data_IF_731324960317
#
_entry.id   IF_731324960317
#
_cell.length_a   1.000
_cell.length_b   1.000
_cell.length_c   1.000
_cell.angle_alpha   90.00
_cell.angle_beta   90.00
_cell.angle_gamma   90.00
#
_symmetry.space_group_name_H-M   'P 1'
#
loop_
_entity.id
_entity.type
_entity.pdbx_description
1 polymer ?
#
# COMPACT_ATOMS: atom_id res chain seq x y z
N UNK A 1 -62.04 -5.15 -32.81
CA UNK A 1 -61.83 -3.64 -32.63
C UNK A 1 -60.21 -3.51 -31.98
N UNK A 2 -58.99 -3.84 -32.11
CA UNK A 2 -58.13 -2.58 -32.58
C UNK A 2 -57.65 -1.66 -30.86
N UNK A 3 -56.43 -1.58 -30.60
CA UNK A 3 -55.12 -1.94 -31.15
C UNK A 3 -53.98 -2.37 -30.34
N UNK A 4 -53.42 -2.41 -30.81
CA UNK A 4 -51.62 -3.23 -30.14
C UNK A 4 -51.26 -1.78 -30.25
N UNK A 5 -50.37 -1.55 -29.02
CA UNK A 5 -49.19 -0.61 -29.56
C UNK A 5 -48.24 -1.06 -29.50
N UNK A 6 -46.66 -0.57 -29.96
CA UNK A 6 -45.70 -1.47 -30.21
C UNK A 6 -44.66 -1.41 -28.84
N UNK A 7 -44.00 -2.14 -28.22
CA UNK A 7 -42.69 -2.17 -27.79
C UNK A 7 -41.65 -1.39 -28.35
N UNK A 8 -41.50 -0.12 -28.24
CA UNK A 8 -40.23 0.47 -28.92
C UNK A 8 -38.29 0.23 -27.98
N UNK A 9 -38.13 -0.88 -28.73
CA UNK A 9 -37.14 -0.95 -28.26
C UNK A 9 -35.91 -0.42 -28.51
N UNK A 10 -35.13 0.74 -27.48
CA UNK A 10 -34.43 1.84 -27.86
C UNK A 10 -32.84 1.16 -27.26
N UNK A 11 -32.68 0.53 -28.78
CA UNK A 11 -31.53 -0.07 -28.54
C UNK A 11 -30.66 1.59 -28.30
N UNK A 12 -29.79 1.38 -27.38
CA UNK A 12 -28.62 2.06 -27.10
C UNK A 12 -27.22 1.58 -27.40
N UNK A 13 -27.26 2.26 -28.50
CA UNK A 13 -25.60 2.06 -28.92
C UNK A 13 -24.60 2.84 -27.59
N UNK A 14 -24.22 2.21 -26.50
CA UNK A 14 -23.13 3.07 -26.05
C UNK A 14 -22.19 2.59 -26.61
N UNK A 15 -21.11 3.87 -27.16
CA UNK A 15 -19.36 3.71 -27.23
C UNK A 15 -18.77 2.77 -26.48
N UNK A 16 -18.18 1.50 -26.82
CA UNK A 16 -17.03 0.80 -26.36
C UNK A 16 -16.07 1.74 -26.27
N UNK A 17 -15.56 2.07 -24.96
CA UNK A 17 -14.39 3.23 -24.21
C UNK A 17 -13.30 1.78 -24.77
N UNK A 18 -13.21 1.41 -25.44
CA UNK A 18 -11.78 0.26 -25.43
C UNK A 18 -10.45 1.48 -24.72
N UNK A 19 -10.18 0.51 -23.84
CA UNK A 19 -8.86 0.99 -23.05
C UNK A 19 -7.85 1.40 -24.09
N UNK A 20 -7.94 2.48 -24.52
CA UNK A 20 -6.62 2.73 -25.37
C UNK A 20 -5.17 2.18 -24.43
N UNK A 21 -4.73 0.90 -24.89
CA UNK A 21 -3.69 0.73 -24.53
C UNK A 21 -2.27 2.24 -24.43
N UNK A 22 -1.73 2.29 -22.71
CA UNK A 22 -1.28 3.73 -22.51
C UNK A 22 -0.48 3.84 -23.80
N UNK A 23 -0.50 4.56 -24.67
CA UNK A 23 0.65 4.83 -25.78
C UNK A 23 1.39 5.16 -25.03
N UNK A 24 2.73 4.52 -24.98
CA UNK A 24 4.23 4.70 -24.65
C UNK A 24 4.37 6.16 -25.06
N UNK A 25 4.68 6.89 -24.05
CA UNK A 25 5.03 8.39 -24.34
C UNK A 25 6.59 8.14 -25.21
N UNK A 26 6.64 8.65 -25.68
CA UNK A 26 8.27 8.11 -26.32
C UNK A 26 9.09 9.09 -25.52
N UNK A 27 10.20 8.43 -25.35
CA UNK A 27 10.92 8.64 -24.12
C UNK A 27 11.69 10.04 -24.53
N UNK A 28 11.73 11.15 -23.68
CA UNK A 28 11.72 12.68 -23.72
C UNK A 28 13.17 12.62 -23.54
N UNK A 29 13.94 13.14 -24.99
CA UNK A 29 15.15 13.61 -24.45
C UNK A 29 15.95 14.29 -23.09
N UNK A 30 14.89 14.98 -22.47
CA UNK A 30 14.97 15.39 -21.58
C UNK A 30 14.81 14.47 -20.66
N UNK A 31 15.43 14.58 -19.30
CA UNK A 31 15.53 13.65 -18.10
C UNK A 31 15.85 15.31 -17.25
N UNK A 32 15.48 14.78 -15.82
CA UNK A 32 15.13 15.92 -14.96
C UNK A 32 15.30 14.95 -13.46
N UNK A 33 16.61 15.07 -12.90
CA UNK A 33 16.48 14.42 -11.70
C UNK A 33 16.86 15.94 -10.60
N UNK A 34 15.79 15.48 -9.65
CA UNK A 34 15.39 15.99 -8.46
C UNK A 34 16.17 15.56 -7.44
N UNK A 35 16.75 16.27 -6.45
CA UNK A 35 17.80 15.68 -4.92
C UNK A 35 17.46 16.20 -3.53
N UNK A 36 17.67 15.83 -2.65
CA UNK A 36 17.88 17.06 -1.60
C UNK A 36 19.30 16.75 -1.24
N UNK A 37 20.08 18.12 -0.97
CA UNK A 37 21.49 18.23 -0.74
C UNK A 37 22.13 16.77 0.50
N UNK A 38 21.51 16.93 1.55
CA UNK A 38 21.99 15.29 2.43
C UNK A 38 21.04 14.35 1.68
N UNK A 39 22.24 12.92 1.77
CA UNK A 39 21.71 12.10 1.46
C UNK A 39 21.13 11.68 1.91
N UNK A 40 20.45 11.59 3.50
CA UNK A 40 19.46 10.83 4.35
C UNK A 40 17.96 11.59 3.96
N UNK A 41 18.06 12.80 3.16
CA UNK A 41 17.04 13.80 3.19
C UNK A 41 16.24 13.96 4.59
N UNK A 42 16.70 13.84 5.51
CA UNK A 42 16.45 14.61 6.96
C UNK A 42 16.52 15.92 7.62
N UNK A 43 16.07 16.61 8.19
CA UNK A 43 16.22 18.14 8.04
C UNK A 43 15.27 18.00 9.59
N UNK A 44 14.94 19.56 10.08
CA UNK A 44 14.62 19.91 11.07
C UNK A 44 13.50 21.00 10.69
N UNK A 45 12.69 21.30 11.59
CA UNK A 45 11.78 22.47 11.29
C UNK A 45 12.50 24.02 11.28
N UNK A 46 11.78 24.12 10.34
CA UNK A 46 12.41 25.44 10.12
C UNK A 46 13.74 26.14 9.01
N UNK A 47 14.38 24.71 9.36
CA UNK A 47 15.92 24.41 8.53
C UNK A 47 15.53 24.88 6.92
N UNK A 48 16.34 25.31 6.68
CA UNK A 48 16.31 25.75 5.03
C UNK A 48 16.90 24.19 4.38
N UNK A 49 15.76 23.46 3.03
CA UNK A 49 16.49 22.00 2.91
C UNK A 49 16.60 22.62 1.71
N UNK A 50 17.61 22.54 0.71
CA UNK A 50 18.45 22.61 -0.50
C UNK A 50 17.95 21.30 -1.31
N UNK A 51 17.54 21.40 -2.51
CA UNK A 51 17.52 20.45 -3.55
C UNK A 51 18.93 20.42 -4.70
N UNK A 52 19.53 19.58 -5.11
CA UNK A 52 19.92 19.79 -6.20
C UNK A 52 19.13 18.98 -7.39
N UNK A 53 19.25 20.00 -8.39
CA UNK A 53 18.37 19.69 -9.74
C UNK A 53 19.21 19.34 -11.11
N UNK A 54 19.33 18.62 -11.44
CA UNK A 54 19.94 17.93 -12.79
C UNK A 54 19.38 18.01 -14.17
N UNK A 55 19.32 18.63 -15.13
CA UNK A 55 18.99 18.67 -16.08
C UNK A 55 19.74 18.20 -17.68
N UNK A 56 18.96 17.30 -18.13
CA UNK A 56 19.98 16.32 -19.56
C UNK A 56 19.24 16.30 -20.69
N UNK A 57 19.45 16.97 -21.45
CA UNK A 57 19.20 16.66 -23.02
C UNK A 57 19.89 15.69 -23.83
N UNK A 58 19.49 15.20 -23.82
CA UNK A 58 20.01 13.38 -24.64
C UNK A 58 21.05 13.33 -24.12
N UNK A 59 21.19 13.15 -23.05
CA UNK A 59 22.78 13.00 -22.43
C UNK A 59 23.58 13.88 -22.04
N UNK A 60 23.32 14.87 -22.65
CA UNK A 60 24.18 15.91 -22.26
C UNK A 60 23.62 17.03 -21.21
N UNK A 61 24.42 17.74 -20.43
CA UNK A 61 23.77 19.13 -20.00
C UNK A 61 22.75 20.22 -20.76
N UNK A 62 21.55 20.32 -19.94
CA UNK A 62 20.81 21.34 -21.16
C UNK A 62 20.93 21.94 -20.69
N UNK A 63 20.77 23.34 -21.37
CA UNK A 63 20.84 24.77 -21.27
C UNK A 63 19.17 25.32 -21.20
N UNK A 64 18.86 26.22 -20.35
CA UNK A 64 17.61 27.00 -19.89
C UNK A 64 17.23 27.49 -18.80
N UNK A 65 15.97 26.98 -18.29
CA UNK A 65 15.57 27.37 -17.02
C UNK A 65 14.71 26.12 -16.36
N UNK A 66 14.95 26.26 -14.95
CA UNK A 66 13.86 25.11 -14.28
C UNK A 66 13.00 26.25 -13.44
N UNK A 67 11.78 25.67 -13.63
CA UNK A 67 10.74 26.31 -13.16
C UNK A 67 10.54 24.98 -12.01
N UNK A 68 10.40 26.07 -11.01
CA UNK A 68 10.47 24.58 -9.46
C UNK A 68 9.64 25.12 -8.29
N UNK A 69 8.95 24.10 -7.77
CA UNK A 69 7.74 24.51 -6.42
C UNK A 69 7.51 23.55 -5.49
N UNK A 70 7.69 24.03 -4.02
CA UNK A 70 7.85 23.24 -2.93
C UNK A 70 6.44 22.52 -2.85
N UNK A 71 5.96 21.59 -2.60
CA UNK A 71 4.89 21.30 -2.72
C UNK A 71 4.79 20.50 -0.71
N UNK A 72 3.99 20.33 0.04
CA UNK A 72 3.61 19.26 0.66
C UNK A 72 2.97 18.08 0.89
N UNK A 73 4.01 17.23 0.69
CA UNK A 73 3.04 16.03 0.85
C UNK A 73 1.92 15.79 -0.98
N UNK A 74 2.24 16.55 -1.81
CA UNK A 74 1.88 16.75 -3.35
C UNK A 74 1.01 18.57 -2.93
N UNK A 75 0.39 18.93 -1.81
CA UNK A 75 -0.13 20.10 -1.68
C UNK A 75 0.99 20.87 -2.09
N UNK A 76 0.35 21.83 -3.03
CA UNK A 76 0.97 23.12 -3.54
C UNK A 76 0.97 23.93 -2.26
N UNK A 77 2.27 24.92 -2.50
CA UNK A 77 2.35 25.93 -1.62
C UNK A 77 3.05 27.08 -2.03
N UNK A 78 3.37 28.14 -1.29
CA UNK A 78 3.39 29.39 -1.69
C UNK A 78 5.18 29.66 -2.51
N UNK A 79 5.81 28.34 -2.01
CA UNK A 79 7.28 28.54 -2.34
C UNK A 79 7.86 27.82 -3.63
N UNK A 80 7.88 29.07 -4.63
CA UNK A 80 8.03 28.43 -5.55
C UNK A 80 9.25 29.42 -6.76
N UNK A 81 9.91 29.27 -7.72
CA UNK A 81 11.07 29.99 -8.29
C UNK A 81 11.89 29.60 -9.75
N UNK A 82 12.36 30.34 -10.14
CA UNK A 82 12.83 30.02 -11.37
C UNK A 82 14.53 29.96 -11.71
N UNK A 83 15.05 29.34 -11.67
CA UNK A 83 16.88 29.03 -12.08
C UNK A 83 17.02 28.45 -13.40
N UNK A 84 17.82 29.48 -13.51
CA UNK A 84 19.12 28.99 -14.86
C UNK A 84 19.81 27.85 -14.35
N UNK A 85 19.92 27.05 -15.70
CA UNK A 85 20.86 26.35 -15.81
C UNK A 85 22.08 26.64 -15.74
N UNK A 86 22.98 26.07 -15.12
CA UNK A 86 24.52 26.17 -15.34
C UNK A 86 25.12 24.34 -15.63
N UNK A 87 26.04 24.33 -16.56
CA UNK A 87 26.07 22.86 -16.73
C UNK A 87 24.76 22.32 -16.56
N UNK A 88 23.78 22.68 -16.98
CA UNK A 88 23.27 21.65 -16.57
C UNK A 88 22.25 21.16 -15.48
N UNK A 89 22.65 22.23 -14.08
CA UNK A 89 22.48 22.23 -12.86
C UNK A 89 21.84 23.76 -12.26
N UNK A 90 21.08 23.00 -11.75
CA UNK A 90 20.23 24.37 -11.11
C UNK A 90 20.22 24.34 -9.35
N UNK A 91 19.56 24.77 -8.66
CA UNK A 91 19.04 25.07 -6.70
C UNK A 91 17.74 25.23 -7.30
N UNK A 92 17.43 24.38 -6.19
CA UNK A 92 15.74 24.76 -5.50
C UNK A 92 16.27 24.50 -4.30
N UNK A 93 15.15 25.68 -3.80
CA UNK A 93 15.45 25.67 -1.95
C UNK A 93 13.69 25.69 -1.36
N UNK A 94 13.33 25.23 -0.17
CA UNK A 94 12.45 24.99 0.89
C UNK A 94 12.45 24.73 1.79
N UNK A 95 11.07 25.14 3.10
CA UNK A 95 11.65 24.27 4.48
C UNK A 95 9.97 24.45 4.54
N UNK A 96 10.08 23.66 5.99
CA UNK A 96 8.35 23.64 6.51
C UNK A 96 9.12 24.30 7.84
N UNK A 97 8.05 24.74 8.60
CA UNK A 97 7.84 24.98 10.19
C UNK A 97 7.34 23.72 11.24
N UNK A 98 6.99 22.50 10.12
CA UNK A 98 5.73 21.96 11.11
C UNK A 98 6.67 20.18 10.68
N UNK A 99 6.38 19.25 11.64
CA UNK A 99 6.59 18.04 10.87
C UNK A 99 6.02 17.44 9.74
N UNK A 100 7.05 16.69 9.21
CA UNK A 100 5.98 16.70 7.35
C UNK A 100 6.71 16.38 6.24
N UNK A 101 6.64 16.18 5.25
CA UNK A 101 7.63 15.86 4.03
C UNK A 101 7.37 17.29 2.79
N UNK A 102 8.38 17.59 2.59
CA UNK A 102 8.52 18.18 1.23
C UNK A 102 8.89 17.78 0.17
N UNK A 103 8.19 18.21 -0.97
CA UNK A 103 8.81 17.58 -2.37
C UNK A 103 9.02 18.94 -3.48
N UNK A 104 10.16 18.89 -3.85
CA UNK A 104 10.56 19.85 -5.44
C UNK A 104 9.68 19.16 -6.35
N UNK A 105 8.97 19.94 -7.13
CA UNK A 105 8.59 19.42 -8.34
C UNK A 105 9.44 20.28 -9.53
N UNK A 106 10.33 20.09 -10.36
CA UNK A 106 11.02 20.75 -11.09
C UNK A 106 10.27 20.47 -12.63
N UNK A 107 10.29 21.37 -13.41
CA UNK A 107 10.10 21.57 -14.46
C UNK A 107 10.75 22.15 -15.81
N UNK A 108 11.14 21.90 -16.74
CA UNK A 108 11.79 22.62 -17.53
C UNK A 108 11.92 23.05 -19.16
N UNK A 109 12.63 24.61 -19.27
CA UNK A 109 12.04 24.97 -20.76
C UNK A 109 13.52 25.02 -21.38
N UNK A 110 13.59 25.71 -22.56
CA UNK A 110 14.93 26.02 -23.63
C UNK A 110 15.24 26.89 -22.94
N UNK A 111 14.06 27.82 -22.74
CA UNK A 111 13.96 29.57 -22.59
C UNK A 111 12.77 30.16 -21.91
N UNK A 112 12.74 31.11 -21.49
CA UNK A 112 11.67 32.04 -21.24
C UNK A 112 10.07 32.05 -22.08
N UNK A 113 10.39 31.86 -23.06
CA UNK A 113 8.96 31.70 -24.02
C UNK A 113 8.88 30.14 -24.62
N UNK A 114 9.98 29.24 -24.20
CA UNK A 114 9.55 27.72 -24.91
C UNK A 114 8.18 27.27 -23.93
N UNK A 115 8.00 26.65 -24.81
CA UNK A 115 6.92 25.35 -23.81
C UNK A 115 7.43 24.48 -22.44
N UNK A 116 6.79 24.39 -21.85
CA UNK A 116 7.62 23.33 -20.83
C UNK A 116 7.39 21.77 -21.15
N UNK A 117 8.55 20.82 -21.21
CA UNK A 117 8.73 19.94 -21.25
C UNK A 117 7.74 19.11 -20.50
N UNK A 118 7.58 18.05 -21.30
CA UNK A 118 6.08 16.93 -20.53
C UNK A 118 6.62 15.77 -19.55
N UNK A 119 7.96 16.64 -19.08
CA UNK A 119 8.77 15.53 -18.17
C UNK A 119 8.40 16.35 -16.83
N UNK A 120 8.45 15.78 -15.48
CA UNK A 120 9.26 17.05 -14.46
C UNK A 120 9.79 16.23 -13.25
N UNK A 121 10.95 16.59 -13.13
CA UNK A 121 11.73 15.97 -11.71
C UNK A 121 11.40 16.36 -10.74
N UNK A 122 10.98 15.01 -9.35
CA UNK A 122 10.81 15.15 -8.14
C UNK A 122 11.63 14.79 -7.35
N UNK A 123 12.03 15.59 -6.21
CA UNK A 123 12.62 14.80 -5.12
C UNK A 123 12.27 15.56 -3.80
N UNK A 124 12.55 14.35 -2.59
CA UNK A 124 12.12 14.36 -1.65
C UNK A 124 12.78 15.04 -0.26
N UNK A 125 12.20 15.46 0.97
CA UNK A 125 13.25 15.60 1.65
C UNK A 125 12.04 15.37 3.22
N UNK A 126 12.41 15.09 4.28
CA UNK A 126 11.53 14.72 5.53
C UNK A 126 12.00 16.02 6.73
N UNK A 127 11.08 16.36 7.40
CA UNK A 127 11.37 17.42 8.22
C UNK A 127 10.38 16.93 9.95
N UNK A 128 11.63 16.67 10.67
CA UNK A 128 11.14 15.85 11.41
C UNK A 128 10.43 15.12 11.55
N UNK A 129 10.32 13.89 10.84
CA UNK A 129 9.67 12.85 10.45
C UNK A 129 9.11 11.64 11.02
N UNK A 130 9.88 11.79 12.85
CA UNK A 130 9.08 10.78 14.04
C UNK A 130 8.26 11.43 14.39
N UNK A 131 7.96 12.99 14.61
CA UNK A 131 7.11 13.94 15.27
C UNK A 131 5.81 13.71 14.70
N UNK A 132 5.87 13.49 13.60
CA UNK A 132 4.23 13.09 13.05
C UNK A 132 3.34 12.77 13.65
N UNK A 133 2.37 13.22 14.06
CA UNK A 133 1.35 12.93 14.84
C UNK A 133 0.17 12.31 14.20
N UNK A 134 -0.75 11.42 14.85
CA UNK A 134 -2.15 10.92 14.32
C UNK A 134 -2.99 12.42 13.82
N UNK A 135 -3.62 12.16 13.32
CA UNK A 135 -4.59 13.02 12.27
C UNK A 135 -5.96 13.13 13.48
N UNK A 136 -6.54 12.11 14.24
CA UNK A 136 -7.26 12.18 14.68
C UNK A 136 -6.96 10.74 16.23
N UNK A 137 -7.55 11.01 17.20
CA UNK A 137 -7.46 9.87 18.33
C UNK A 137 -7.78 8.79 18.21
N UNK A 138 -7.91 7.52 18.66
CA UNK A 138 -8.62 6.17 18.06
C UNK A 138 -10.10 6.48 19.06
N UNK A 139 -11.17 5.79 18.17
CA UNK A 139 -12.45 5.51 18.68
C UNK A 139 -12.18 5.13 19.94
N UNK A 140 -13.04 5.47 21.21
CA UNK A 140 -13.49 5.29 22.39
C UNK A 140 -14.15 3.33 22.52
N UNK A 141 -14.93 3.19 21.19
CA UNK A 141 -15.70 1.73 21.41
C UNK A 141 -14.09 0.65 20.54
N UNK A 142 -13.12 1.19 19.65
CA UNK A 142 -12.63 0.68 18.59
C UNK A 142 -12.33 -1.19 18.91
N UNK A 143 -11.70 -1.60 20.33
CA UNK A 143 -11.46 -2.62 20.81
C UNK A 143 -12.72 -3.03 20.82
N UNK A 144 -14.00 -2.94 21.22
CA UNK A 144 -15.60 -3.29 21.83
C UNK A 144 -15.61 -3.58 20.11
N UNK A 145 -15.01 -2.77 19.09
CA UNK A 145 -15.52 -3.31 18.01
C UNK A 145 -15.27 -4.85 17.06
N UNK A 146 -14.01 -4.03 17.59
CA UNK A 146 -13.03 -5.43 16.49
C UNK A 146 -13.37 -6.79 17.59
N UNK A 147 -13.18 -6.73 18.53
CA UNK A 147 -13.61 -8.07 19.83
C UNK A 147 -15.27 -8.98 19.06
N UNK A 148 -16.14 -7.79 18.78
CA UNK A 148 -17.24 -8.20 18.14
C UNK A 148 -16.97 -8.69 17.06
N UNK A 149 -16.30 -8.43 16.04
CA UNK A 149 -16.02 -9.10 14.89
C UNK A 149 -15.71 -9.75 14.86
N UNK A 150 -14.66 -9.88 15.14
CA UNK A 150 -14.07 -11.18 16.05
C UNK A 150 -14.23 -12.47 16.50
N UNK A 151 -15.45 -12.11 17.93
CA UNK A 151 -16.35 -13.19 17.88
C UNK A 151 -17.32 -13.98 17.11
N UNK A 152 -17.86 -12.52 16.34
CA UNK A 152 -18.80 -12.87 14.95
C UNK A 152 -17.77 -14.24 13.92
N UNK A 153 -16.79 -14.03 13.86
CA UNK A 153 -16.05 -14.77 12.79
C UNK A 153 -15.84 -15.96 13.50
N UNK A 154 -15.23 -16.48 14.89
CA UNK A 154 -15.19 -17.55 15.56
C UNK A 154 -16.47 -18.24 15.68
N UNK A 155 -17.46 -17.72 15.77
CA UNK A 155 -18.88 -18.37 15.53
C UNK A 155 -18.92 -19.37 14.08
N UNK A 156 -18.36 -19.00 13.32
CA UNK A 156 -17.71 -19.86 11.49
C UNK A 156 -17.25 -20.80 11.60
N UNK A 157 -17.52 -21.68 11.49
CA UNK A 157 -16.39 -23.12 11.59
C UNK A 157 -15.34 -22.73 11.00
N UNK A 158 -14.09 -23.51 11.22
CA UNK A 158 -13.22 -23.19 10.51
C UNK A 158 -12.75 -24.31 8.61
N UNK A 159 -12.89 -25.09 9.39
CA UNK A 159 -13.37 -26.06 7.82
C UNK A 159 -12.28 -25.74 6.97
N UNK A 160 -11.17 -25.80 6.91
CA UNK A 160 -10.61 -25.50 5.60
C UNK A 160 -10.09 -26.50 5.12
N UNK A 161 -10.50 -26.29 3.36
CA UNK A 161 -10.14 -27.21 2.52
C UNK A 161 -8.98 -26.66 1.67
N UNK A 162 -7.81 -28.19 2.02
CA UNK A 162 -6.47 -28.03 1.18
C UNK A 162 -6.87 -28.87 -0.22
N UNK A 163 -7.09 -28.67 -1.27
CA UNK A 163 -6.27 -29.03 -2.71
C UNK A 163 -4.89 -29.17 -3.21
N UNK A 164 -4.17 -30.71 -3.13
CA UNK A 164 -3.05 -30.62 -3.35
C UNK A 164 -2.39 -29.79 -5.19
N UNK A 165 -2.05 -29.06 -5.60
CA UNK A 165 -1.89 -28.04 -6.75
C UNK A 165 -0.25 -28.65 -7.59
N UNK A 166 0.18 -28.34 -8.40
CA UNK A 166 1.69 -28.57 -9.25
C UNK A 166 2.28 -27.49 -8.80
N UNK A 167 2.98 -27.76 -7.88
CA UNK A 167 4.21 -26.87 -7.43
C UNK A 167 4.98 -26.57 -8.24
N UNK A 168 5.68 -25.04 -8.58
CA UNK A 168 6.66 -24.61 -9.59
C UNK A 168 8.01 -24.48 -9.38
N UNK A 169 8.16 -25.02 -7.52
CA UNK A 169 9.40 -24.94 -7.01
C UNK A 169 9.78 -26.68 -6.74
N UNK A 170 10.77 -27.12 -7.01
CA UNK A 170 11.12 -28.89 -6.33
C UNK A 170 11.03 -28.61 -5.66
N UNK A 171 10.43 -30.01 -4.65
CA UNK A 171 11.06 -30.29 -3.04
C UNK A 171 9.75 -29.43 -2.23
N UNK A 172 8.66 -28.77 -2.68
CA UNK A 172 8.02 -28.07 -2.37
C UNK A 172 6.36 -28.67 -2.60
N UNK A 173 5.46 -28.97 -1.92
CA UNK A 173 4.43 -29.15 -1.92
C UNK A 173 3.29 -27.95 -2.00
N UNK A 174 2.08 -27.99 -2.42
CA UNK A 174 1.63 -26.69 -2.74
C UNK A 174 -0.52 -27.12 -2.58
N UNK A 175 -1.06 -26.32 -2.09
CA UNK A 175 -2.30 -26.60 -2.14
C UNK A 175 -3.13 -24.93 -2.45
N UNK A 176 -4.13 -25.24 -3.03
CA UNK A 176 -5.37 -24.18 -3.20
C UNK A 176 -6.26 -24.40 -2.34
N UNK A 177 -6.31 -23.26 -1.35
CA UNK A 177 -6.92 -23.28 -0.01
C UNK A 177 -7.91 -22.15 0.10
N UNK A 178 -9.27 -22.65 0.42
CA UNK A 178 -10.19 -22.02 0.55
C UNK A 178 -10.90 -22.56 2.03
N UNK A 179 -10.91 -21.74 2.93
CA UNK A 179 -11.95 -21.81 4.04
C UNK A 179 -13.22 -20.94 3.91
N UNK A 180 -14.19 -21.36 5.11
CA UNK A 180 -15.23 -20.46 5.43
C UNK A 180 -14.96 -19.14 6.16
N UNK A 181 -15.51 -17.71 6.30
CA UNK A 181 -15.28 -16.65 6.74
C UNK A 181 -16.73 -16.06 7.18
N UNK A 182 -16.15 -14.74 7.78
CA UNK A 182 -17.69 -13.81 8.31
C UNK A 182 -18.25 -13.27 6.51
N UNK A 183 -18.81 -13.42 5.95
CA UNK A 183 -19.15 -12.76 4.46
C UNK A 183 -18.28 -13.89 3.27
N UNK A 184 -17.43 -13.11 2.59
CA UNK A 184 -16.76 -14.09 1.55
C UNK A 184 -15.77 -14.60 2.35
N UNK A 185 -15.27 -15.69 1.86
CA UNK A 185 -14.29 -17.01 1.80
C UNK A 185 -12.97 -16.61 2.30
N UNK A 186 -12.00 -17.12 2.62
CA UNK A 186 -10.75 -17.09 1.78
C UNK A 186 -10.43 -17.94 0.70
N UNK A 187 -9.39 -17.63 0.32
CA UNK A 187 -9.03 -17.96 -0.83
C UNK A 187 -7.14 -17.58 -0.95
N UNK A 188 -6.53 -18.93 -1.13
CA UNK A 188 -5.23 -18.38 -1.35
C UNK A 188 -4.28 -20.00 -1.66
N UNK A 189 -3.10 -19.93 -2.00
CA UNK A 189 -1.97 -20.75 -2.48
C UNK A 189 -1.25 -20.89 -1.08
N UNK A 190 -1.11 -22.19 -0.70
CA UNK A 190 -0.08 -22.67 0.56
C UNK A 190 1.21 -23.48 0.47
N UNK A 191 1.98 -23.26 0.87
CA UNK A 191 3.10 -23.84 0.23
C UNK A 191 4.34 -24.41 1.32
N UNK A 192 4.35 -25.69 1.55
CA UNK A 192 5.58 -25.80 2.29
C UNK A 192 6.77 -26.77 1.68
N UNK A 193 7.96 -26.86 2.55
CA UNK A 193 8.98 -28.08 2.10
C UNK A 193 8.45 -29.69 1.97
N UNK A 194 8.84 -30.39 1.37
CA UNK A 194 8.40 -31.55 1.23
C UNK A 194 9.07 -32.87 2.79
N UNK A 195 7.99 -33.09 3.20
CA UNK A 195 8.36 -33.89 4.56
C UNK A 195 8.26 -32.85 5.44
N UNK A 196 8.22 -32.11 5.61
CA UNK A 196 8.03 -30.92 6.79
C UNK A 196 7.69 -31.60 7.96
N UNK A 197 8.48 -31.79 9.12
CA UNK A 197 7.90 -32.10 10.28
C UNK A 197 7.15 -31.58 11.07
N UNK A 198 6.32 -32.46 12.19
CA UNK A 198 5.39 -31.10 13.04
C UNK A 198 5.96 -29.96 13.82
N UNK A 199 5.45 -28.93 14.10
CA UNK A 199 6.10 -28.34 14.63
C UNK A 199 7.72 -27.74 14.43
N UNK A 200 7.98 -27.43 13.20
CA UNK A 200 9.16 -27.29 12.17
C UNK A 200 9.46 -25.96 11.73
N UNK A 201 7.84 -25.50 11.12
CA UNK A 201 8.35 -24.56 10.24
C UNK A 201 7.91 -23.01 10.75
N UNK A 202 8.48 -22.04 10.81
CA UNK A 202 7.70 -20.07 10.72
C UNK A 202 6.65 -20.16 9.90
N UNK A 203 5.40 -19.16 10.52
CA UNK A 203 5.14 -18.95 9.32
C UNK A 203 4.86 -18.02 8.29
N UNK A 204 4.78 -17.48 7.07
CA UNK A 204 4.67 -16.43 6.37
C UNK A 204 3.43 -16.32 5.65
N UNK A 205 2.58 -15.30 6.03
CA UNK A 205 1.33 -15.02 5.21
C UNK A 205 1.69 -13.89 4.54
N UNK A 206 1.70 -13.69 2.78
CA UNK A 206 1.73 -12.48 2.06
C UNK A 206 0.57 -12.16 1.87
N UNK A 207 0.63 -10.80 1.58
CA UNK A 207 -0.82 -10.30 1.32
C UNK A 207 -0.48 -9.16 0.07
N UNK A 208 -1.71 -8.89 -0.72
CA UNK A 208 -1.63 -8.31 -2.30
C UNK A 208 -1.87 -6.74 -1.98
N UNK A 209 -1.75 -5.94 -2.91
CA UNK A 209 -1.63 -4.88 -3.15
C UNK A 209 -3.01 -4.89 -3.60
N UNK A 210 -3.40 -2.93 -3.71
CA UNK A 210 -4.59 -3.19 -4.31
C UNK A 210 -4.70 -3.73 -5.84
N UNK A 211 -5.78 -4.16 -6.46
CA UNK A 211 -6.40 -4.49 -7.57
C UNK A 211 -6.77 -6.09 -7.49
N UNK A 212 -7.66 -6.39 -8.44
CA UNK A 212 -7.96 -7.74 -8.47
C UNK A 212 -7.38 -8.69 -8.95
N UNK A 213 -6.48 -9.72 -8.76
CA UNK A 213 -5.58 -10.89 -9.53
C UNK A 213 -5.65 -11.94 -8.84
N UNK A 214 -4.73 -13.11 -8.96
CA UNK A 214 -4.52 -14.15 -8.89
C UNK A 214 -3.80 -14.39 -7.24
N UNK A 215 -3.87 -15.47 -6.50
CA UNK A 215 -3.23 -15.41 -5.89
C UNK A 215 -1.41 -15.99 -6.27
N UNK A 216 -0.65 -15.88 -5.69
CA UNK A 216 0.86 -16.09 -5.98
C UNK A 216 1.19 -17.90 -5.83
N UNK A 217 1.06 -18.62 -6.56
CA UNK A 217 1.53 -20.00 -6.12
C UNK A 217 3.03 -19.85 -6.38
N UNK A 218 3.29 -19.23 -7.16
CA UNK A 218 4.94 -19.06 -6.88
C UNK A 218 5.41 -18.69 -6.06
N UNK A 219 4.24 -17.49 -5.22
CA UNK A 219 5.25 -16.57 -3.92
C UNK A 219 5.44 -17.24 -3.03
N UNK A 220 4.20 -18.01 -2.42
CA UNK A 220 3.92 -19.32 -1.53
C UNK A 220 5.02 -19.97 -1.19
N UNK A 221 5.68 -20.95 -2.84
CA UNK A 221 6.29 -22.04 -3.01
C UNK A 221 7.59 -21.17 -2.75
N UNK A 222 8.26 -19.99 -3.11
CA UNK A 222 9.45 -19.35 -2.94
C UNK A 222 9.54 -19.38 -1.27
N UNK A 223 8.82 -18.98 -0.53
CA UNK A 223 8.92 -18.52 0.93
C UNK A 223 9.11 -20.48 1.29
N UNK A 224 8.42 -21.40 0.82
CA UNK A 224 8.38 -22.83 1.34
C UNK A 224 9.49 -23.41 1.09
N UNK A 225 10.46 -22.73 -0.48
CA UNK A 225 11.56 -23.21 0.00
C UNK A 225 12.68 -22.57 0.63
N UNK A 226 12.76 -21.64 1.26
CA UNK A 226 13.25 -21.13 2.28
C UNK A 226 12.70 -21.81 3.99
N UNK A 227 12.24 -22.67 3.61
CA UNK A 227 12.07 -23.67 5.16
C UNK A 227 10.70 -22.46 5.84
N UNK A 228 10.04 -22.18 5.45
CA UNK A 228 8.84 -21.99 5.70
C UNK A 228 7.19 -22.71 5.38
N UNK A 229 6.01 -22.15 6.49
CA UNK A 229 5.00 -22.81 6.01
C UNK A 229 4.35 -21.39 5.27
N UNK A 230 4.53 -21.19 4.33
CA UNK A 230 3.79 -19.94 3.37
C UNK A 230 2.51 -20.24 2.64
N UNK A 231 1.77 -18.88 2.93
CA UNK A 231 0.46 -18.62 2.09
C UNK A 231 0.62 -17.28 1.30
N UNK A 232 0.37 -17.55 0.33
CA UNK A 232 0.17 -16.26 -0.15
C UNK A 232 -1.62 -16.50 -0.57
N UNK A 233 -2.27 -15.28 0.00
CA UNK A 233 -3.63 -15.25 0.05
C UNK A 233 -4.49 -13.76 -0.88
N UNK A 234 -5.40 -14.16 -1.29
CA UNK A 234 -6.02 -13.48 -2.43
C UNK A 234 -7.08 -12.62 -1.21
N UNK A 235 -6.97 -11.20 -1.32
CA UNK A 235 -7.68 -10.23 -0.43
C UNK A 235 -8.86 -10.01 -0.74
N UNK A 236 -9.79 -10.86 -1.74
CA UNK A 236 -11.15 -10.42 -2.24
C UNK A 236 -11.86 -11.79 -1.80
N UNK A 237 -11.53 -13.52 -1.24
CA UNK A 237 -11.71 -14.71 -1.57
C UNK A 237 -11.90 -14.98 -2.29
N UNK A 238 -11.68 -14.62 -4.07
CA UNK A 238 -11.90 -15.46 -5.07
C UNK A 238 -11.33 -16.91 -5.21
N UNK A 239 -11.66 -17.42 -6.60
CA UNK A 239 -11.45 -18.62 -6.74
C UNK A 239 -9.85 -18.45 -7.42
N UNK A 240 -9.15 -19.41 -7.29
CA UNK A 240 -7.46 -19.38 -7.71
C UNK A 240 -7.30 -20.01 -9.00
N UNK A 241 -6.05 -19.62 -9.89
CA UNK A 241 -5.60 -20.76 -11.13
C UNK A 241 -6.44 -19.99 -12.00
N UNK A 242 -7.86 -19.16 -12.04
CA UNK A 242 -8.30 -18.51 -13.40
C UNK A 242 -7.89 -17.84 -14.15
N UNK A 243 -7.64 -18.01 -16.17
CA UNK A 243 -7.09 -16.89 -16.42
C UNK A 243 -6.88 -15.64 -16.26
N UNK A 244 -5.88 -14.90 -16.67
CA UNK A 244 -5.56 -13.30 -16.08
C UNK A 244 -6.56 -12.41 -16.75
N UNK A 245 -7.89 -13.07 -17.70
CA UNK A 245 -9.06 -12.02 -17.91
C UNK A 245 -9.63 -12.14 -17.17
N UNK A 246 -10.10 -13.28 -16.47
CA UNK A 246 -11.25 -13.64 -15.33
C UNK A 246 -11.20 -12.18 -14.31
N UNK A 247 -9.80 -12.52 -13.67
CA UNK A 247 -9.37 -11.24 -12.91
C UNK A 247 -9.54 -9.87 -13.61
N UNK A 248 -9.31 -9.30 -14.60
CA UNK A 248 -9.48 -8.55 -15.40
C UNK A 248 -10.74 -7.71 -15.89
N UNK A 249 -11.44 -8.80 -15.84
CA UNK A 249 -12.97 -8.66 -16.23
C UNK A 249 -13.65 -8.34 -15.11
N UNK A 250 -13.70 -8.33 -13.66
CA UNK A 250 -13.86 -8.71 -12.69
C UNK A 250 -13.25 -7.12 -12.03
N UNK A 251 -12.13 -6.84 -12.48
CA UNK A 251 -11.83 -5.64 -12.22
C UNK A 251 -12.28 -4.20 -12.83
N UNK A 252 -12.42 -4.62 -14.31
CA UNK A 252 -13.21 -3.47 -14.97
C UNK A 252 -14.83 -3.28 -15.03
N UNK A 253 -15.33 -4.71 -14.33
CA UNK A 253 -16.67 -4.76 -14.14
C UNK A 253 -17.10 -4.56 -12.80
N UNK A 254 -17.98 -5.86 -12.45
CA UNK A 254 -18.84 -5.80 -10.81
C UNK A 254 -17.77 -5.32 -9.16
N UNK A 255 -15.99 -5.78 -9.94
CA UNK A 255 -15.13 -5.39 -8.58
C UNK A 255 -14.60 -3.38 -8.62
N UNK A 256 -14.78 -2.88 -9.59
CA UNK A 256 -14.33 -1.94 -9.82
C UNK A 256 -14.77 -0.95 -8.34
N UNK A 257 -15.96 -0.65 -8.22
CA UNK A 257 -16.04 -0.24 -6.84
C UNK A 257 -15.37 -0.89 -5.41
N UNK A 258 -14.92 -1.74 -5.54
CA UNK A 258 -14.94 -3.00 -4.47
C UNK A 258 -14.48 -1.62 -3.02
N UNK A 259 -13.20 -1.23 -3.32
CA UNK A 259 -12.77 -0.09 -2.27
C UNK A 259 -13.90 0.63 -1.50
N UNK A 260 -15.12 1.61 -2.10
CA UNK A 260 -15.70 2.27 -1.71
C UNK A 260 -17.02 1.49 -1.28
N UNK A 261 -17.48 0.27 -1.37
CA UNK A 261 -18.69 -0.27 -0.91
C UNK A 261 -19.01 -0.19 0.56
N UNK A 262 -20.04 0.09 0.96
CA UNK A 262 -20.34 0.20 2.34
C UNK A 262 -19.48 1.12 3.06
N UNK A 263 -18.80 2.43 2.39
CA UNK A 263 -17.49 2.89 3.32
C UNK A 263 -18.16 3.95 4.40
N UNK A 264 -19.45 4.16 4.56
CA UNK A 264 -20.04 5.18 5.60
C UNK A 264 -20.55 3.84 6.86
N UNK A 265 -20.41 2.78 6.72
CA UNK A 265 -20.64 1.61 7.70
C UNK A 265 -19.73 0.90 7.88
N UNK A 266 -18.77 1.01 9.21
CA UNK A 266 -17.70 0.58 9.83
C UNK A 266 -17.46 -1.21 9.98
N UNK A 267 -18.70 -1.81 9.76
CA UNK A 267 -18.68 -3.19 10.27
C UNK A 267 -19.12 -4.04 8.66
N UNK A 268 -20.02 -2.96 7.68
CA UNK A 268 -19.94 -3.31 6.30
C UNK A 268 -18.91 -3.21 5.56
N UNK A 269 -18.27 -2.07 5.50
CA UNK A 269 -17.58 -1.88 4.75
C UNK A 269 -16.46 -3.01 4.49
N UNK A 270 -16.03 -3.25 3.30
CA UNK A 270 -15.32 -4.26 2.18
C UNK A 270 -14.20 -4.66 2.85
N UNK A 271 -13.63 -3.44 3.49
CA UNK A 271 -12.00 -4.01 4.42
C UNK A 271 -12.40 -4.53 5.93
N UNK A 272 -13.29 -3.94 5.94
CA UNK A 272 -13.85 -4.78 7.89
C UNK A 272 -13.78 -6.60 7.29
N UNK A 273 -14.41 -6.71 6.11
CA UNK A 273 -14.33 -8.39 5.42
C UNK A 273 -12.92 -8.57 5.37
N UNK A 274 -12.41 -8.11 4.05
CA UNK A 274 -10.92 -8.14 4.27
C UNK A 274 -9.67 -8.16 5.91
N UNK A 275 -10.07 -7.90 6.57
CA UNK A 275 -9.09 -7.74 7.86
C UNK A 275 -9.95 -9.13 8.62
N UNK A 276 -11.02 -9.60 8.58
CA UNK A 276 -11.47 -10.50 8.73
C UNK A 276 -11.39 -11.90 8.46
N UNK A 277 -10.52 -11.96 6.81
CA UNK A 277 -10.12 -12.54 6.27
C UNK A 277 -8.60 -12.68 6.30
N UNK A 278 -8.14 -12.10 6.79
CA UNK A 278 -6.54 -11.94 7.36
C UNK A 278 -6.65 -12.96 8.65
N UNK A 279 -7.86 -12.58 9.97
CA UNK A 279 -7.76 -13.26 10.88
C UNK A 279 -8.12 -14.91 10.92
N UNK A 280 -8.82 -15.06 9.97
CA UNK A 280 -8.69 -16.13 8.87
C UNK A 280 -8.11 -17.36 8.54
N UNK A 281 -7.09 -16.75 7.71
CA UNK A 281 -6.32 -17.02 6.82
C UNK A 281 -4.68 -17.67 7.90
N UNK A 282 -4.91 -16.84 9.18
CA UNK A 282 -4.23 -17.07 10.30
C UNK A 282 -4.49 -18.12 11.11
N UNK A 283 -5.96 -18.59 11.37
CA UNK A 283 -6.61 -19.51 11.64
C UNK A 283 -6.04 -20.77 11.05
N UNK A 284 -6.08 -20.87 9.71
CA UNK A 284 -5.84 -21.84 8.71
C UNK A 284 -4.32 -22.27 8.57
N UNK A 285 -3.22 -21.04 8.92
CA UNK A 285 -2.05 -21.72 8.76
C UNK A 285 -1.48 -21.83 10.39
N UNK A 286 -2.07 -21.05 11.64
CA UNK A 286 -1.84 -21.84 13.14
C UNK A 286 -2.51 -23.24 13.16
N UNK A 287 -3.56 -23.80 12.58
CA UNK A 287 -3.75 -25.07 12.69
C UNK A 287 -3.40 -26.34 12.05
N UNK A 288 -2.30 -25.60 11.11
CA UNK A 288 -1.49 -26.70 10.50
C UNK A 288 -0.10 -27.38 11.38
N UNK A 289 -0.15 -28.68 11.46
CA UNK A 289 0.65 -29.49 12.57
C UNK A 289 2.20 -29.25 12.06
N UNK A 290 2.39 -28.42 11.04
CA UNK A 290 3.78 -28.53 10.46
C UNK A 290 4.38 -27.07 11.17
N UNK A 291 3.63 -26.19 11.91
CA UNK A 291 3.19 -24.46 12.21
C UNK A 291 3.85 -25.22 13.31
N UNK A 292 5.25 -23.95 13.90
CA UNK A 292 6.36 -24.47 14.76
C UNK A 292 5.50 -23.62 16.64
N UNK A 293 4.41 -23.34 16.22
CA UNK A 293 3.69 -22.59 17.49
C UNK A 293 4.33 -21.51 17.97
N UNK A 294 5.14 -20.77 17.28
CA UNK A 294 5.86 -19.58 17.71
C UNK A 294 5.63 -18.59 16.68
N UNK A 295 6.18 -18.43 15.43
CA UNK A 295 6.56 -17.22 14.60
C UNK A 295 5.18 -17.82 13.75
N UNK A 296 4.37 -16.50 13.31
CA UNK A 296 4.03 -15.65 12.26
C UNK A 296 4.08 -14.67 11.73
N UNK A 297 4.74 -14.66 10.61
CA UNK A 297 5.07 -13.37 9.90
C UNK A 297 4.07 -13.01 8.79
N UNK A 298 3.88 -11.64 8.83
CA UNK A 298 2.55 -11.02 7.88
C UNK A 298 3.53 -9.98 6.90
N UNK A 299 3.69 -10.06 5.37
CA UNK A 299 4.54 -9.27 4.84
C UNK A 299 3.12 -8.97 3.66
N UNK A 300 3.85 -7.35 3.05
CA UNK A 300 2.98 -6.85 2.14
C UNK A 300 2.98 -5.46 1.65
N UNK A 301 2.88 -5.01 0.63
CA UNK A 301 3.04 -3.80 -0.15
C UNK A 301 1.96 -3.00 -0.64
N UNK A 302 1.45 -1.69 -0.22
CA UNK A 302 1.00 -0.65 -0.04
C UNK A 302 -0.64 -1.25 0.15
N UNK A 303 -1.99 -1.81 -0.37
CA UNK A 303 -2.86 -2.41 0.07
C UNK A 303 -2.20 -3.80 0.95
N UNK A 304 -0.98 -4.23 0.27
CA UNK A 304 -0.79 -5.33 1.21
C UNK A 304 0.05 -4.71 2.30
N UNK A 305 0.64 -3.57 2.52
CA UNK A 305 0.99 -3.38 4.04
C UNK A 305 0.07 -2.50 4.69
N UNK A 306 -1.04 -2.57 4.19
CA UNK A 306 -2.45 -2.05 5.08
C UNK A 306 -2.90 -2.92 5.67
N UNK A 307 -2.62 -4.57 5.15
CA UNK A 307 -3.14 -5.68 5.53
C UNK A 307 -2.33 -6.18 6.67
N UNK A 308 -0.97 -6.40 6.71
CA UNK A 308 0.42 -6.61 7.69
C UNK A 308 -0.20 -5.78 9.07
N UNK A 309 -0.06 -4.44 8.56
CA UNK A 309 -0.67 -3.84 9.67
C UNK A 309 -1.97 -4.27 10.66
N UNK A 310 -2.92 -4.40 10.11
CA UNK A 310 -4.47 -4.66 10.58
C UNK A 310 -3.90 -5.95 11.29
N UNK A 311 -3.32 -6.86 10.41
CA UNK A 311 -3.46 -8.65 11.12
C UNK A 311 -2.38 -8.37 12.27
N UNK A 312 -1.82 -7.63 12.47
CA UNK A 312 -0.45 -7.47 13.49
C UNK A 312 -1.16 -6.48 14.66
N UNK A 313 -2.03 -5.95 14.20
CA UNK A 313 -3.04 -5.02 15.35
C UNK A 313 -4.25 -5.69 15.49
N UNK A 314 -4.78 -6.95 14.87
CA UNK A 314 -5.63 -7.45 15.17
C UNK A 314 -5.48 -9.06 15.72
N UNK A 315 -4.41 -9.28 15.66
CA UNK A 315 -4.49 -10.82 16.02
C UNK A 315 -2.83 -10.80 16.26
N UNK A 316 -3.11 -11.03 17.83
CA UNK A 316 -1.82 -11.12 18.85
C UNK A 316 -0.57 -12.38 18.15
N UNK A 317 -1.11 -13.58 17.49
CA UNK A 317 -0.16 -14.57 17.11
C UNK A 317 0.52 -13.71 16.14
N UNK A 318 0.69 -12.28 16.11
CA UNK A 318 1.52 -12.37 14.40
C UNK A 318 2.61 -11.35 15.54
N UNK A 319 3.73 -12.44 14.68
CA UNK A 319 4.80 -11.96 15.44
C UNK A 319 6.06 -11.13 15.05
N UNK A 320 5.30 -10.80 13.73
CA UNK A 320 6.43 -9.91 12.74
C UNK A 320 5.88 -9.38 12.14
N UNK A 321 6.03 -8.45 10.92
CA UNK A 321 5.42 -7.87 9.89
C UNK A 321 6.02 -6.71 9.11
N UNK A 322 6.10 -6.96 8.15
CA UNK A 322 6.79 -6.62 6.95
C UNK A 322 5.88 -5.18 6.07
N UNK A 323 5.41 -3.82 6.04
CA UNK A 323 4.57 -3.02 5.31
C UNK A 323 5.22 -1.94 4.49
N UNK A 324 5.23 -2.49 3.20
CA UNK A 324 6.14 -2.05 2.07
C UNK A 324 5.17 -0.41 1.93
N UNK A 325 5.48 0.73 1.69
CA UNK A 325 4.67 2.28 1.35
C UNK A 325 2.99 1.70 1.52
N UNK A 326 2.86 1.55 2.71
CA UNK A 326 1.54 0.83 3.14
C UNK A 326 0.62 1.92 3.13
N UNK A 327 -0.83 1.45 2.61
CA UNK A 327 -1.93 1.99 2.12
C UNK A 327 -2.88 1.89 3.23
N UNK A 328 -3.59 2.37 3.68
CA UNK A 328 -4.80 2.72 5.09
C UNK A 328 -4.42 3.30 6.05
N UNK A 329 -3.37 3.88 5.88
CA UNK A 329 -2.82 5.06 6.66
C UNK A 329 -3.44 6.70 6.56
N UNK A 330 -3.43 7.19 7.83
CA UNK A 330 -4.18 8.83 8.17
C UNK A 330 -5.19 9.02 6.97
N UNK A 331 -6.58 7.72 7.28
CA UNK A 331 -7.57 8.13 6.50
C UNK A 331 -7.84 9.62 6.98
N UNK A 332 -7.80 9.87 7.97
CA UNK A 332 -8.24 11.27 8.37
C UNK A 332 -7.95 12.42 8.49
N UNK A 333 -6.48 12.41 7.81
CA UNK A 333 -5.19 13.05 7.53
C UNK A 333 -5.28 14.56 6.57
N UNK A 334 -6.82 14.50 6.20
CA UNK A 334 -7.23 15.95 5.70
C UNK A 334 -8.00 16.86 6.55
N UNK A 335 -8.33 16.62 7.95
CA UNK A 335 -8.86 17.65 8.93
C UNK A 335 -7.67 18.07 9.69
N UNK A 336 -6.25 17.78 9.14
CA UNK A 336 -4.99 18.62 9.56
C UNK A 336 -4.54 18.49 8.70
N UNK A 337 -5.02 18.95 7.19
CA UNK A 337 -4.51 19.33 5.93
C UNK A 337 -3.22 18.28 5.54
N UNK A 338 -3.34 17.07 5.44
CA UNK A 338 -2.44 16.17 5.47
C UNK A 338 -3.05 15.72 3.85
N UNK A 339 -2.59 14.63 3.05
CA UNK A 339 -2.94 14.20 2.36
C UNK A 339 -2.88 12.83 2.68
N UNK A 340 -4.10 12.00 2.69
CA UNK A 340 -4.42 10.40 3.00
C UNK A 340 -4.25 9.55 2.27
N UNK A 341 -3.12 8.27 2.99
CA UNK A 341 -2.81 7.29 2.26
C UNK A 341 -4.27 6.75 1.48
N UNK A 342 -3.52 5.80 0.44
CA UNK A 342 -5.10 5.09 -0.76
C UNK A 342 -5.49 4.49 0.55
N UNK A 343 -6.54 4.39 0.79
CA UNK A 343 -7.72 4.15 -0.66
C UNK A 343 -7.93 5.62 -1.02
N UNK A 344 -7.85 6.91 -0.10
CA UNK A 344 -8.53 8.27 -0.17
C UNK A 344 -10.12 8.25 0.00
N UNK A 345 -10.63 7.53 0.88
CA UNK A 345 -11.90 7.25 0.88
C UNK A 345 -12.83 7.88 0.93
N UNK A 346 -12.24 9.33 2.00
CA UNK A 346 -13.16 10.10 2.59
C UNK A 346 -13.35 10.92 1.05
N UNK A 347 -14.81 11.50 0.52
CA UNK A 347 -15.10 12.26 0.02
C UNK A 347 -14.99 13.80 0.38
N UNK A 348 -14.55 14.63 -0.75
CA UNK A 348 -15.22 15.97 -0.22
C UNK A 348 -16.27 16.50 -0.78
N UNK A 349 -17.36 16.80 0.26
CA UNK A 349 -18.61 17.60 -0.25
C UNK A 349 -18.79 18.92 0.43
N UNK A 350 -19.36 19.41 -0.52
CA UNK A 350 -18.72 20.80 -0.73
C UNK A 350 -17.88 21.41 0.20
N UNK A 351 -16.85 21.18 -0.45
CA UNK A 351 -15.31 21.27 0.42
C UNK A 351 -14.93 21.04 1.90
N UNK A 352 -15.89 20.07 2.10
CA UNK A 352 -16.17 19.44 3.41
C UNK A 352 -15.66 18.17 3.38
N UNK A 353 -14.79 17.31 4.42
CA UNK A 353 -15.09 15.78 4.51
C UNK A 353 -16.46 15.25 5.11
N UNK A 354 -16.49 14.24 3.63
CA UNK A 354 -17.63 13.19 4.75
C UNK A 354 -17.72 12.70 5.95
N UNK A 355 -17.96 13.26 7.09
CA UNK A 355 -18.11 12.66 8.33
C UNK A 355 -18.94 11.10 8.59
N UNK A 356 -19.79 10.80 7.88
CA UNK A 356 -20.10 9.72 8.13
C UNK A 356 -18.97 8.65 7.53
N UNK A 357 -18.19 8.81 6.65
CA UNK A 357 -16.98 8.17 5.83
C UNK A 357 -16.04 8.14 7.23
N UNK A 358 -15.59 9.62 7.95
CA UNK A 358 -14.35 9.63 8.16
C UNK A 358 -14.53 9.03 10.01
N UNK A 359 -15.90 8.79 10.84
CA UNK A 359 -16.24 8.25 11.39
C UNK A 359 -16.18 6.33 11.54
N UNK A 360 -16.72 6.20 9.89
CA UNK A 360 -16.52 4.38 10.16
C UNK A 360 -15.36 4.19 9.79
N UNK A 361 -14.41 4.65 8.88
CA UNK A 361 -12.85 4.66 8.33
C UNK A 361 -11.94 4.66 9.86
N UNK A 362 -12.03 5.31 10.35
CA UNK A 362 -11.06 5.20 12.08
C UNK A 362 -11.23 4.05 12.54
N UNK A 363 -12.05 3.13 12.60
CA UNK A 363 -12.12 1.88 12.87
C UNK A 363 -10.90 0.66 11.86
N UNK A 364 -10.95 1.79 10.71
CA UNK A 364 -10.02 1.17 9.61
C UNK A 364 -8.67 1.57 9.08
N UNK A 365 -8.44 2.58 9.90
CA UNK A 365 -6.87 3.08 10.15
C UNK A 365 -6.05 2.21 10.29
N UNK A 366 -4.84 2.37 9.80
CA UNK A 366 -3.52 1.79 9.98
C UNK A 366 -3.06 2.23 11.58
N UNK A 367 -3.26 4.06 11.77
CA UNK A 367 -2.94 4.21 12.89
C UNK A 367 -3.57 3.94 14.47
N UNK A 368 -4.92 3.03 14.13
CA UNK A 368 -5.58 2.37 15.29
C UNK A 368 -5.12 1.66 15.24
N UNK A 369 -5.05 0.47 14.14
CA UNK A 369 -3.94 -0.67 14.33
C UNK A 369 -2.36 -1.03 14.81
N UNK A 370 -1.64 0.26 14.95
CA UNK A 370 -0.31 0.15 14.73
C UNK A 370 -0.53 0.27 16.73
N UNK A 371 -1.47 1.20 17.41
CA UNK A 371 -1.04 1.37 18.47
C UNK A 371 -1.55 -0.35 19.71
N UNK A 372 -2.26 -1.63 18.56
CA UNK A 372 -2.40 -2.52 19.19
C UNK A 372 -1.72 -3.74 18.59
N UNK A 373 -0.47 -3.60 18.43
CA UNK A 373 0.21 -4.87 17.94
C UNK A 373 1.09 -5.08 18.98
N UNK A 374 1.10 -6.51 19.64
CA UNK A 374 1.84 -7.30 19.79
C UNK A 374 3.31 -8.12 19.17
N UNK A 375 3.70 -7.76 17.73
CA UNK A 375 4.92 -8.43 17.34
C UNK A 375 5.83 -8.11 18.19
N UNK A 376 6.84 -8.40 17.86
CA UNK A 376 7.92 -8.35 18.51
C UNK A 376 8.74 -7.30 17.89
N UNK A 377 8.79 -7.03 16.34
CA UNK A 377 9.36 -6.39 15.60
C UNK A 377 8.71 -6.12 14.28
N UNK A 378 8.71 -4.98 13.78
CA UNK A 378 8.26 -4.45 12.10
C UNK A 378 9.14 -3.63 11.84
N UNK A 379 8.85 -4.30 10.36
CA UNK A 379 9.87 -2.83 9.02
C UNK A 379 8.77 -2.56 7.79
N UNK A 380 9.37 -1.19 7.98
CA UNK A 380 8.68 -0.14 7.38
C UNK A 380 9.36 0.21 5.71
N UNK A 381 8.94 0.29 4.51
CA UNK A 381 9.56 1.17 3.37
C UNK A 381 8.89 2.56 3.16
N UNK A 382 9.29 3.83 2.78
CA UNK A 382 8.75 4.86 2.56
C UNK A 382 9.52 5.22 1.45
N UNK A 383 8.41 5.88 0.32
CA UNK A 383 9.05 6.74 -0.63
C UNK A 383 8.94 7.94 -0.54
N UNK A 384 10.22 9.18 -0.49
CA UNK A 384 9.43 10.33 -0.14
C UNK A 384 8.66 11.44 -0.60
N UNK A 385 8.87 10.88 -2.36
CA UNK A 385 7.95 11.21 -3.81
C UNK A 385 7.02 10.75 -3.53
N UNK A 386 6.44 9.43 -2.82
CA UNK A 386 5.04 9.12 -3.03
C UNK A 386 4.16 10.14 -3.13
N UNK A 387 3.01 9.76 -3.85
CA UNK A 387 1.52 10.70 -4.07
C UNK A 387 0.09 9.64 -3.71
N UNK A 388 0.61 8.50 -3.62
CA UNK A 388 -0.38 7.67 -3.71
C UNK A 388 -0.17 7.22 -1.76
N UNK A 389 0.78 6.47 -1.69
CA UNK A 389 0.81 6.49 -0.29
C UNK A 389 1.46 7.64 0.36
N UNK A 390 1.07 9.17 0.53
CA UNK A 390 2.45 9.74 1.00
C UNK A 390 3.01 9.63 2.19
N UNK A 391 4.66 9.74 2.16
CA UNK A 391 5.37 9.84 3.43
C UNK A 391 4.78 10.20 4.88
N UNK A 392 4.03 11.12 4.80
CA UNK A 392 3.45 11.46 6.13
C UNK A 392 2.03 10.60 6.33
N UNK A 393 1.33 10.16 5.79
CA UNK A 393 0.61 9.15 6.07
C UNK A 393 1.46 8.06 6.75
N UNK A 394 1.88 7.47 6.08
CA UNK A 394 2.86 6.07 6.24
C UNK A 394 3.78 6.62 8.14
N UNK A 395 4.29 7.97 8.15
CA UNK A 395 5.18 8.39 9.50
C UNK A 395 3.86 8.16 10.48
N UNK A 396 2.74 8.89 9.89
CA UNK A 396 1.70 9.19 11.16
C UNK A 396 1.46 7.80 12.10
N UNK A 397 0.97 6.87 10.99
CA UNK A 397 1.28 5.10 11.39
C UNK A 397 2.25 4.60 12.15
N UNK A 398 3.16 5.22 11.79
CA UNK A 398 5.00 4.52 12.15
C UNK A 398 4.88 5.01 13.33
N UNK A 399 4.76 6.15 14.10
CA UNK A 399 5.06 6.77 15.00
C UNK A 399 4.13 5.88 16.04
N UNK A 400 2.83 5.52 15.96
CA UNK A 400 1.80 4.96 16.69
C UNK A 400 2.74 3.66 17.62
N UNK A 401 3.54 2.67 16.97
CA UNK A 401 4.25 1.65 17.48
C UNK A 401 4.72 1.83 18.68
N UNK A 402 4.67 1.14 19.20
CA UNK A 402 5.23 1.21 20.58
C UNK A 402 6.39 -0.29 20.37
N UNK A 403 6.53 -1.13 19.31
CA UNK A 403 7.53 -1.91 19.34
C UNK A 403 8.48 -1.60 18.79
N UNK A 404 9.98 -2.50 18.51
CA UNK A 404 10.74 -2.83 17.98
C UNK A 404 10.40 -2.55 16.30
N UNK A 405 11.14 -1.40 15.51
CA UNK A 405 10.43 -1.03 14.68
C UNK A 405 12.11 -0.27 13.70
N UNK A 406 11.59 -0.92 12.38
CA UNK A 406 12.44 -0.35 11.61
C UNK A 406 12.00 0.46 10.44
N UNK A 407 12.56 0.96 9.46
CA UNK A 407 12.08 1.88 8.18
C UNK A 407 12.92 2.38 7.15
N UNK A 408 12.87 1.72 6.25
CA UNK A 408 14.22 2.25 5.00
C UNK A 408 13.33 3.41 4.02
N UNK A 409 14.00 4.68 4.33
CA UNK A 409 13.74 5.79 3.62
C UNK A 409 14.22 5.68 1.99
N UNK A 410 13.25 5.28 1.20
CA UNK A 410 13.30 4.85 0.04
C UNK A 410 13.46 6.37 -0.63
N UNK A 411 13.81 7.28 -0.56
CA UNK A 411 14.54 8.54 -0.77
C UNK A 411 13.76 9.38 -2.18
N UNK A 412 14.42 8.62 -3.08
CA UNK A 412 14.01 8.90 -4.86
C UNK A 412 12.61 8.25 -5.16
N UNK A 413 12.39 7.43 -4.26
CA UNK A 413 10.97 6.59 -4.98
C UNK A 413 9.50 7.26 -4.38
N UNK A 414 8.66 6.74 -5.76
CA UNK A 414 7.29 7.36 -5.60
C UNK A 414 6.64 6.46 -4.55
N UNK A 415 5.45 5.48 -5.24
CA UNK A 415 4.24 3.99 -5.05
C UNK A 415 5.28 3.00 -5.66
N UNK A 416 6.73 3.00 -5.16
CA UNK A 416 7.07 1.40 -5.84
C UNK A 416 8.54 1.19 -4.57
N UNK A 417 9.14 0.02 -5.02
CA UNK A 417 10.08 -0.28 -3.79
C UNK A 417 11.16 -0.41 -4.59
N UNK A 418 12.43 0.14 -4.37
CA UNK A 418 13.43 -0.32 -5.36
C UNK A 418 13.91 -1.60 -4.39
N UNK A 419 14.94 -2.03 -5.22
CA UNK A 419 15.54 -3.38 -5.02
C UNK A 419 15.75 -3.56 -3.83
N UNK A 420 16.94 -2.49 -2.86
CA UNK A 420 17.28 -2.41 -1.33
C UNK A 420 15.94 -2.57 -0.70
N UNK A 421 14.52 -1.82 -1.13
CA UNK A 421 13.78 -1.87 0.17
C UNK A 421 13.05 -3.27 -0.05
N UNK A 422 13.09 -4.03 -1.19
CA UNK A 422 12.48 -5.32 -1.22
C UNK A 422 13.66 -6.51 -0.74
N UNK A 423 14.68 -5.96 -0.80
CA UNK A 423 15.26 -7.00 0.10
C UNK A 423 15.35 -6.77 1.85
N UNK A 424 15.58 -5.10 1.80
CA UNK A 424 15.25 -5.16 3.31
C UNK A 424 14.13 -5.73 4.40
N UNK A 425 12.90 -5.39 3.50
CA UNK A 425 11.92 -6.08 3.80
C UNK A 425 12.12 -7.89 4.13
N UNK A 426 12.99 -8.55 2.92
CA UNK A 426 12.79 -10.16 3.16
C UNK A 426 14.03 -10.41 3.89
N UNK A 427 14.86 -9.50 4.23
CA UNK A 427 16.14 -9.77 5.33
C UNK A 427 15.45 -9.82 6.79
N UNK A 428 14.58 -8.73 6.73
CA UNK A 428 13.89 -8.65 8.51
C UNK A 428 13.06 -10.05 8.91
N UNK A 429 12.28 -9.94 7.75
CA UNK A 429 11.46 -11.26 8.27
C UNK A 429 12.52 -12.87 7.98
N UNK A 430 13.55 -12.87 7.93
CA UNK A 430 14.62 -14.00 7.58
C UNK A 430 15.16 -13.79 9.34
N UNK A 431 15.81 -12.33 9.23
CA UNK A 431 16.41 -12.36 10.98
C UNK A 431 15.42 -12.34 12.18
N UNK A 432 13.95 -11.96 11.79
CA UNK A 432 13.00 -12.48 12.63
C UNK A 432 12.66 -13.69 13.06
N UNK A 433 12.92 -14.37 12.26
CA UNK A 433 13.21 -16.05 12.58
C UNK A 433 13.90 -16.91 12.83
N UNK A 434 15.24 -16.09 12.72
CA UNK A 434 16.24 -16.86 12.80
C UNK A 434 17.27 -17.28 11.76
N UNK A 435 16.38 -16.93 10.35
CA UNK A 435 17.45 -17.74 9.14
C UNK A 435 18.25 -17.18 8.19
#
# INVERSE_FOLDING_TARGET
MTRLLPLVAALLWQPLIAQSAKKAVPDSPIKIAARAERADAIYHKGEKVVFNLAVTDSGKPAAGIVEWSILKDGLATEQKGVSELVDGKAVATGSLNEPGFIQVRAVYRANAKAKVASVSGLGGAAIDPTEIKRSLPVPDDFDAFWDGMKKKLAAVALEPKLVTVKSPIKDVESFDVTAPALGLQISGYMSKPVGAKPKSLPIILTVHGAGVSDSSLGGSASWASKGFLAMDMNAHGLPNGKPKQFYTDLYAGPMNPYRYEFRNDREKAYFTGMMLRLIRGIDVLTSQPEWDGKHVVVSGASQGGYQAIAAAGLDARVTFFAAGVPAGCDHSGMLVNRIAGWPKIVPMVDGKPDNSVVEAFRYLDCMNFATRTKAAGAYFTVGFIDTTCPPTSIYATYNQLNIPKEIYNDIPSGHSHSSAAREGMTNAVMKHVGK
#
